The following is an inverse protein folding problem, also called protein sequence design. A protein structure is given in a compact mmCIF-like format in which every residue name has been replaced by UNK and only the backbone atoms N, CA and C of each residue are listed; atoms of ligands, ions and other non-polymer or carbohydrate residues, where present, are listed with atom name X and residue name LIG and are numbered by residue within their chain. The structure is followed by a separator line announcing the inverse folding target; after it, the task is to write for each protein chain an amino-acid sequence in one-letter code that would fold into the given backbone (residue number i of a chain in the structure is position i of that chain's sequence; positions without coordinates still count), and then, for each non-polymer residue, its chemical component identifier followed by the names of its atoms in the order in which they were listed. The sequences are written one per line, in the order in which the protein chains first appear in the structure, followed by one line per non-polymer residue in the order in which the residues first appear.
data_IF_142155906753
#
_entry.id   IF_142155906753
#
_cell.length_a   1.000
_cell.length_b   1.000
_cell.length_c   1.000
_cell.angle_alpha   90.00
_cell.angle_beta   90.00
_cell.angle_gamma   90.00
#
_symmetry.space_group_name_H-M   'P 1'
#
loop_
_entity.id
_entity.type
_entity.pdbx_description
1 polymer ?
#
# COMPACT_ATOMS: atom_id res chain seq x y z
N UNK A 1 -9.27 2.33 14.97
CA UNK A 1 -10.55 1.61 14.14
C UNK A 1 -10.23 3.01 13.08
N UNK A 2 -8.85 3.48 13.11
CA UNK A 2 -9.01 4.23 11.27
C UNK A 2 -7.93 3.83 10.36
N UNK A 3 -9.03 2.91 9.61
CA UNK A 3 -8.82 2.16 8.31
C UNK A 3 -8.92 3.39 7.16
N UNK A 4 -7.92 3.50 6.52
CA UNK A 4 -7.55 4.14 5.70
C UNK A 4 -6.93 3.45 4.04
N UNK A 5 -7.60 4.10 2.95
CA UNK A 5 -7.98 2.93 1.74
C UNK A 5 -7.24 4.01 1.02
N UNK A 6 -6.20 3.55 0.00
CA UNK A 6 -5.43 4.43 -1.19
C UNK A 6 -5.62 3.83 -2.49
N UNK A 7 -5.70 4.17 -3.14
CA UNK A 7 -6.01 3.25 -4.90
C UNK A 7 -4.45 3.24 -5.32
N UNK A 8 -3.94 2.39 -5.49
CA UNK A 8 -2.58 1.97 -6.12
C UNK A 8 -2.86 1.82 -7.23
N UNK A 9 -2.11 2.02 -7.80
CA UNK A 9 -1.71 1.85 -9.77
C UNK A 9 -0.27 1.33 -10.23
N UNK A 10 -0.21 0.25 -10.73
CA UNK A 10 0.92 -0.03 -11.27
C UNK A 10 1.28 -2.22 -10.93
N UNK A 11 -0.25 -2.33 -10.29
CA UNK A 11 0.09 -4.24 -10.24
C UNK A 11 -0.30 -4.76 -11.23
N UNK A 12 0.68 -5.68 -11.87
CA UNK A 12 0.49 -6.47 -13.19
C UNK A 12 0.17 -7.42 -12.70
N UNK A 13 0.25 -7.93 -11.06
CA UNK A 13 -0.40 -9.43 -10.88
C UNK A 13 -0.14 -9.46 -9.30
N UNK A 14 -1.11 -10.37 -8.65
CA UNK A 14 -1.52 -10.36 -7.31
C UNK A 14 0.32 -10.52 -7.11
N UNK A 15 1.37 -10.77 -7.32
CA UNK A 15 2.28 -11.29 -6.48
C UNK A 15 3.14 -9.60 -6.19
N UNK A 16 2.94 -8.63 -7.17
CA UNK A 16 3.08 -7.47 -6.88
C UNK A 16 2.18 -6.68 -5.64
N UNK A 17 1.02 -7.22 -5.33
CA UNK A 17 0.33 -6.47 -4.37
C UNK A 17 0.74 -7.31 -2.90
N UNK A 18 1.06 -8.65 -2.60
CA UNK A 18 2.06 -9.07 -1.89
C UNK A 18 3.02 -8.70 -1.50
N UNK A 19 4.00 -8.39 -2.14
CA UNK A 19 5.65 -7.77 -2.48
C UNK A 19 5.41 -6.13 -1.84
N UNK A 20 4.32 -5.22 -2.03
CA UNK A 20 3.94 -4.25 -1.41
C UNK A 20 3.69 -4.28 -0.20
N UNK A 21 2.54 -5.10 0.18
CA UNK A 21 2.80 -5.89 1.52
C UNK A 21 3.20 -5.71 2.62
N UNK A 22 4.50 -6.78 1.96
CA UNK A 22 6.17 -6.98 2.86
C UNK A 22 6.49 -5.72 3.04
N UNK A 23 6.40 -5.06 1.86
CA UNK A 23 7.91 -4.13 1.89
C UNK A 23 6.40 -2.92 3.25
N UNK A 24 5.68 -2.56 3.28
CA UNK A 24 4.94 -1.75 4.29
C UNK A 24 5.21 -2.40 5.69
N UNK A 25 5.24 -3.86 5.57
CA UNK A 25 5.23 -4.37 7.02
C UNK A 25 6.66 -4.40 7.75
N UNK A 26 7.59 -4.62 6.68
CA UNK A 26 9.16 -3.84 7.02
C UNK A 26 8.92 -2.61 7.73
N UNK A 27 8.33 -1.76 6.97
CA UNK A 27 8.39 -0.24 7.48
C UNK A 27 7.36 -0.15 9.03
N UNK A 28 7.37 -1.51 8.99
CA UNK A 28 6.38 -1.35 10.84
C UNK A 28 4.90 -1.05 10.53
N UNK A 29 4.27 -0.62 9.04
CA UNK A 29 3.15 -0.18 8.64
C UNK A 29 2.21 -1.53 8.48
N UNK A 30 1.16 -1.83 9.25
CA UNK A 30 -0.03 -2.81 8.62
C UNK A 30 -0.55 -3.03 7.60
N UNK A 31 -0.85 -2.81 6.40
CA UNK A 31 -0.94 -2.54 5.40
C UNK A 31 -1.91 -4.12 4.36
N UNK A 32 -2.97 -3.63 4.26
CA UNK A 32 -3.28 -4.96 3.21
C UNK A 32 -3.12 -4.31 1.70
N UNK A 33 -3.04 -5.27 0.79
CA UNK A 33 -3.38 -5.00 -0.95
C UNK A 33 -4.08 -5.98 -1.43
N UNK A 34 -4.56 -5.34 -2.50
CA UNK A 34 -6.16 -5.84 -2.89
C UNK A 34 -6.13 -5.66 -3.93
N UNK A 35 -5.41 -6.74 -5.39
CA UNK A 35 -4.74 -6.35 -6.54
C UNK A 35 -6.13 -6.30 -7.37
N UNK A 36 -7.22 -6.92 -7.76
CA UNK A 36 -8.21 -6.70 -7.95
C UNK A 36 -9.21 -5.91 -7.96
N UNK A 37 -8.72 -4.79 -6.92
CA UNK A 37 -9.21 -3.23 -6.48
C UNK A 37 -8.81 -2.73 -6.95
N UNK A 38 -7.53 -2.73 -6.74
CA UNK A 38 -5.95 -2.24 -7.12
C UNK A 38 -5.77 -1.13 -5.94
N UNK A 39 -6.47 -1.30 -4.96
CA UNK A 39 -6.26 -0.78 -3.65
C UNK A 39 -5.26 -0.93 -2.34
N UNK A 40 -4.84 -0.29 -1.53
CA UNK A 40 -4.11 -0.36 -0.54
C UNK A 40 -4.91 -0.17 0.98
N UNK A 41 -5.10 -1.02 1.43
CA UNK A 41 -5.74 -0.59 3.05
C UNK A 41 -5.15 -0.80 4.21
N UNK A 42 -4.45 0.27 4.81
CA UNK A 42 -3.91 0.72 6.23
C UNK A 42 -4.56 0.75 7.51
N UNK A 43 -4.35 -0.23 8.44
CA UNK A 43 -5.05 -0.09 9.64
C UNK A 43 -4.22 0.31 10.84
N UNK A 44 -5.20 1.64 11.37
CA UNK A 44 -4.56 2.16 12.63
C UNK A 44 -3.79 3.02 12.33
N UNK A 45 -3.05 4.31 13.24
CA UNK A 45 -1.94 5.09 12.92
C UNK A 45 -1.00 4.95 12.04
N UNK A 46 -0.61 5.49 10.73
CA UNK A 46 0.62 5.23 10.40
C UNK A 46 1.08 6.96 10.04
N UNK A 47 2.27 7.10 9.29
CA UNK A 47 2.98 8.32 8.41
C UNK A 47 2.38 8.25 7.00
N UNK A 48 1.60 9.23 6.64
CA UNK A 48 1.15 8.89 5.22
C UNK A 48 2.42 8.95 4.34
N UNK A 49 3.25 9.73 4.61
CA UNK A 49 4.34 10.19 3.88
C UNK A 49 5.02 8.95 3.26
N UNK A 50 5.36 8.20 5.06
CA UNK A 50 5.98 6.76 4.60
C UNK A 50 5.45 5.92 3.99
N UNK A 51 4.06 6.03 4.35
CA UNK A 51 3.71 5.12 3.11
C UNK A 51 3.45 5.22 1.20
N UNK A 52 3.96 6.62 1.34
CA UNK A 52 3.72 7.15 -0.20
C UNK A 52 5.15 6.92 -0.58
N UNK A 53 6.32 6.90 0.36
CA UNK A 53 7.63 6.92 -0.16
C UNK A 53 7.66 5.26 -0.28
N UNK A 54 7.67 4.24 0.96
CA UNK A 54 7.49 2.67 0.65
C UNK A 54 6.85 2.62 -0.67
N UNK A 55 5.63 2.65 -1.08
CA UNK A 55 5.04 2.32 -2.87
C UNK A 55 5.84 3.25 -3.67
N UNK A 56 6.15 4.39 -4.04
CA UNK A 56 6.97 4.51 -4.75
C UNK A 56 8.21 3.85 -4.89
N UNK A 57 9.01 3.43 -3.81
CA UNK A 57 10.11 2.59 -4.16
C UNK A 57 9.96 1.31 -4.11
N UNK A 58 8.58 0.71 -4.20
CA UNK A 58 8.49 -0.46 -5.34
C UNK A 58 7.81 -0.30 -6.28
N UNK A 59 8.18 0.80 -6.94
CA UNK A 59 7.35 1.12 -8.32
C UNK A 59 6.30 1.29 -9.04
N UNK A 60 5.51 1.65 -8.01
CA UNK A 60 3.71 1.77 -8.10
C UNK A 60 3.77 3.22 -7.61
N UNK A 61 2.55 3.59 -7.99
CA UNK A 61 1.90 4.90 -7.76
C UNK A 61 0.14 4.81 -6.62
N UNK A 62 0.52 6.12 -6.23
CA UNK A 62 -0.69 6.30 -4.86
C UNK A 62 -1.70 6.64 -5.38
N UNK A 63 -2.62 6.83 -5.13
CA UNK A 63 -3.84 8.24 -5.94
C UNK A 63 -4.41 8.52 -4.83
N UNK A 64 -4.44 9.80 -4.46
CA UNK A 64 -5.01 10.71 -3.74
C UNK A 64 -6.45 10.72 -3.76
N UNK A 65 -7.33 9.99 -2.78
CA UNK A 65 -8.59 10.13 -2.77
C UNK A 65 -9.50 11.30 -2.31
#
# INVERSE_FOLDING_TARGET
MNKVIYKVKGFDCASCASLLEMDLEDAGIKAKCSYPKETLEIEGGHDKNKVIEVVQKSGFSILPE
#
